data_IF_387853352745
#
_entry.id   IF_387853352745
#
_cell.length_a   1.000
_cell.length_b   1.000
_cell.length_c   1.000
_cell.angle_alpha   90.00
_cell.angle_beta   90.00
_cell.angle_gamma   90.00
#
_symmetry.space_group_name_H-M   'P 1'
#
loop_
_entity.id
_entity.type
_entity.pdbx_description
1 polymer ?
#
# COMPACT_ATOMS: atom_id res chain seq x y z
N UNK A 1 -31.44 -21.13 7.21
CA UNK A 1 -32.46 -19.80 6.91
C UNK A 1 -32.22 -19.08 5.79
N UNK A 2 -31.24 -18.49 6.05
CA UNK A 2 -30.50 -16.95 5.28
C UNK A 2 -30.28 -17.57 3.88
N UNK A 3 -29.57 -18.90 3.70
CA UNK A 3 -28.47 -19.27 2.32
C UNK A 3 -29.65 -19.74 1.97
N UNK A 4 -31.03 -20.49 1.54
CA UNK A 4 -31.67 -20.51 1.63
C UNK A 4 -32.91 -19.75 0.63
N UNK A 5 -33.24 -18.68 1.77
CA UNK A 5 -34.11 -17.08 1.27
C UNK A 5 -32.69 -16.48 0.30
N UNK A 6 -31.73 -16.12 0.33
CA UNK A 6 -30.73 -15.95 -0.27
C UNK A 6 -30.95 -16.69 -1.89
N UNK A 7 -31.08 -17.94 -2.13
CA UNK A 7 -30.87 -19.00 -3.33
C UNK A 7 -32.18 -18.44 -3.60
N UNK A 8 -33.20 -18.46 -3.33
CA UNK A 8 -34.58 -18.25 -3.31
C UNK A 8 -34.86 -17.01 -4.20
N UNK A 9 -34.97 -16.08 -3.14
CA UNK A 9 -35.44 -14.83 -4.09
C UNK A 9 -34.38 -13.48 -4.82
N UNK A 10 -33.42 -13.97 -4.68
CA UNK A 10 -32.38 -13.66 -5.75
C UNK A 10 -31.32 -14.13 -6.77
N UNK A 11 -30.38 -15.81 -5.95
CA UNK A 11 -29.49 -16.17 -6.75
C UNK A 11 -30.24 -17.13 -8.15
N UNK A 12 -31.90 -17.33 -7.93
CA UNK A 12 -32.40 -18.30 -8.66
C UNK A 12 -32.99 -17.59 -9.81
N UNK A 13 -32.63 -16.13 -9.63
CA UNK A 13 -33.34 -15.03 -10.74
C UNK A 13 -32.27 -15.54 -11.66
N UNK A 14 -31.02 -16.00 -11.57
CA UNK A 14 -29.97 -15.69 -12.68
C UNK A 14 -29.65 -16.86 -13.15
N UNK A 15 -29.07 -17.31 -14.25
CA UNK A 15 -29.19 -18.43 -15.38
C UNK A 15 -27.73 -18.12 -15.44
N UNK A 16 -27.00 -19.30 -15.53
CA UNK A 16 -25.66 -19.52 -15.29
C UNK A 16 -25.07 -19.13 -16.96
N UNK A 17 -24.47 -18.35 -17.43
CA UNK A 17 -23.59 -17.77 -18.44
C UNK A 17 -22.62 -18.33 -18.36
N UNK A 18 -21.64 -18.22 -19.56
CA UNK A 18 -20.60 -19.12 -19.49
C UNK A 18 -19.68 -18.27 -18.76
N UNK A 19 -18.97 -18.54 -18.73
CA UNK A 19 -17.13 -18.32 -18.34
C UNK A 19 -17.38 -16.68 -18.66
N UNK A 20 -17.25 -15.73 -17.81
CA UNK A 20 -17.01 -14.57 -18.13
C UNK A 20 -15.08 -14.63 -18.03
N UNK A 21 -14.78 -13.62 -18.94
CA UNK A 21 -13.56 -13.84 -19.06
C UNK A 21 -13.28 -11.95 -17.75
N UNK A 22 -12.49 -12.36 -17.19
CA UNK A 22 -12.30 -11.33 -15.66
C UNK A 22 -10.89 -11.47 -15.66
N UNK A 23 -10.18 -12.08 -15.78
CA UNK A 23 -9.07 -12.36 -15.46
C UNK A 23 -8.29 -11.09 -15.55
N UNK A 24 -7.36 -10.53 -14.46
CA UNK A 24 -6.76 -9.19 -14.24
C UNK A 24 -5.62 -9.94 -14.38
N UNK A 25 -4.79 -9.33 -15.39
CA UNK A 25 -3.19 -9.29 -16.40
C UNK A 25 -2.44 -9.18 -15.12
N UNK A 26 -1.23 -9.91 -14.87
CA UNK A 26 -0.31 -9.16 -13.99
C UNK A 26 0.99 -7.99 -14.79
N UNK A 27 0.67 -7.07 -14.26
CA UNK A 27 2.15 -6.04 -15.08
C UNK A 27 3.45 -6.92 -14.77
N UNK A 28 3.91 -6.82 -16.23
CA UNK A 28 5.30 -7.22 -16.00
C UNK A 28 5.99 -6.21 -15.35
N UNK A 29 7.01 -6.51 -13.95
CA UNK A 29 7.99 -5.87 -13.73
C UNK A 29 8.86 -5.01 -14.63
N UNK A 30 9.12 -3.59 -14.28
CA UNK A 30 9.48 -2.77 -14.84
C UNK A 30 11.31 -3.38 -14.72
N UNK A 31 11.92 -3.17 -16.02
CA UNK A 31 13.67 -2.76 -16.46
C UNK A 31 13.87 -2.28 -15.32
N UNK A 32 13.72 -1.04 -15.09
CA UNK A 32 14.32 -0.32 -13.96
C UNK A 32 13.49 1.02 -13.16
N UNK A 33 13.69 1.28 -12.18
CA UNK A 33 12.63 2.22 -11.22
C UNK A 33 11.96 3.08 -12.36
N UNK A 34 10.77 3.90 -12.35
CA UNK A 34 10.22 4.83 -13.22
C UNK A 34 10.48 6.31 -12.27
N UNK A 35 10.46 6.95 -13.49
CA UNK A 35 10.62 8.59 -12.34
C UNK A 35 8.92 9.57 -13.27
N UNK A 36 8.54 9.95 -12.48
CA UNK A 36 7.42 10.69 -12.91
C UNK A 36 7.00 11.84 -11.75
N UNK A 37 7.36 12.85 -12.69
CA UNK A 37 6.88 14.09 -12.12
C UNK A 37 5.55 14.77 -12.88
N UNK A 38 4.83 15.43 -11.92
CA UNK A 38 3.37 15.71 -12.12
C UNK A 38 3.29 17.12 -11.19
N UNK A 39 2.00 17.68 -11.70
CA UNK A 39 1.84 19.08 -11.08
C UNK A 39 0.62 18.77 -10.66
N UNK A 40 0.04 19.78 -9.57
CA UNK A 40 -1.66 19.88 -9.13
C UNK A 40 -2.04 21.41 -8.75
N UNK A 41 -3.24 21.62 -8.99
CA UNK A 41 -3.25 23.40 -8.76
C UNK A 41 -3.25 23.72 -7.68
N UNK A 42 -2.49 25.07 -7.48
CA UNK A 42 -2.85 25.97 -6.56
C UNK A 42 -3.11 27.04 -6.95
N UNK A 43 -3.48 28.43 -5.68
CA UNK A 43 -3.92 29.61 -6.66
C UNK A 43 -2.99 30.39 -7.24
N UNK A 44 -3.39 30.89 -7.67
CA UNK A 44 -2.29 32.31 -8.79
C UNK A 44 -1.41 32.92 -7.89
N UNK A 45 -1.69 32.91 -6.50
CA UNK A 45 -0.88 33.98 -5.67
C UNK A 45 -0.50 33.55 -4.24
N UNK A 46 -0.30 31.72 -4.26
CA UNK A 46 -0.20 30.85 -3.31
C UNK A 46 1.36 30.65 -3.50
N UNK A 47 2.06 30.58 -1.78
CA UNK A 47 3.38 30.43 -1.81
C UNK A 47 3.17 28.56 -2.00
N UNK A 48 4.12 28.53 -2.99
CA UNK A 48 4.40 27.03 -3.19
C UNK A 48 5.90 26.48 -1.75
N UNK A 49 6.15 26.94 -0.97
CA UNK A 49 7.17 26.05 -0.07
C UNK A 49 6.44 25.56 0.58
N UNK A 50 7.52 24.13 0.40
CA UNK A 50 6.90 23.18 1.20
C UNK A 50 5.51 22.41 1.17
N UNK A 51 5.53 22.76 -0.26
CA UNK A 51 4.17 22.12 -0.65
C UNK A 51 4.14 20.66 -1.96
N UNK A 52 5.81 20.20 -1.33
CA UNK A 52 5.38 19.09 -2.88
C UNK A 52 5.72 17.97 -2.03
N UNK A 53 4.99 17.01 -2.84
CA UNK A 53 5.06 15.74 -2.26
C UNK A 53 6.05 14.75 -3.04
N UNK A 54 6.36 13.73 -2.22
CA UNK A 54 7.56 12.59 -3.09
C UNK A 54 6.49 11.22 -2.61
N UNK A 55 6.67 10.21 -2.88
CA UNK A 55 6.35 8.93 -3.37
C UNK A 55 7.16 7.79 -3.83
N UNK A 56 7.71 7.03 -2.81
CA UNK A 56 7.87 5.79 -3.54
C UNK A 56 6.80 4.36 -3.40
N UNK A 57 6.39 4.35 -4.67
CA UNK A 57 5.76 2.78 -4.28
C UNK A 57 6.66 1.87 -5.05
N UNK A 58 5.95 0.92 -4.45
CA UNK A 58 6.77 -0.33 -4.72
C UNK A 58 5.85 -1.79 -5.02
N UNK A 59 5.96 -2.04 -6.04
CA UNK A 59 4.75 -3.37 -6.63
C UNK A 59 5.45 -4.90 -5.91
N UNK A 60 4.57 -4.97 -4.70
CA UNK A 60 5.38 -5.81 -3.31
C UNK A 60 4.10 -7.54 -3.81
N UNK A 61 4.83 -8.79 -4.54
CA UNK A 61 4.39 -9.79 -3.87
C UNK A 61 3.13 -9.73 -4.53
N UNK A 62 2.40 -10.74 -3.87
CA UNK A 62 0.80 -11.02 -4.82
C UNK A 62 -0.38 -11.40 -3.53
N UNK A 63 -1.42 -10.81 -3.96
CA UNK A 63 -2.27 -10.90 -2.88
C UNK A 63 -3.14 -12.61 -2.41
N UNK A 64 -2.56 -13.23 -3.34
CA UNK A 64 -2.90 -14.73 -2.93
C UNK A 64 -1.90 -15.50 -1.67
N UNK A 65 -0.34 -14.81 -1.29
CA UNK A 65 0.40 -15.28 -0.42
C UNK A 65 -0.25 -14.46 0.29
N UNK A 66 -0.81 -14.97 1.04
CA UNK A 66 -1.64 -14.57 2.74
C UNK A 66 -0.42 -14.32 3.43
N UNK A 67 0.07 -14.84 3.71
CA UNK A 67 1.46 -14.73 4.72
C UNK A 67 2.46 -13.85 4.49
N UNK A 68 2.93 -13.62 3.28
CA UNK A 68 3.84 -12.84 2.47
C UNK A 68 2.99 -10.92 2.74
N UNK A 69 1.90 -11.03 2.24
CA UNK A 69 0.87 -10.19 2.67
C UNK A 69 0.90 -9.44 3.99
N UNK A 70 0.75 -10.67 4.71
CA UNK A 70 0.44 -9.83 6.59
C UNK A 70 1.96 -9.60 6.80
N UNK A 71 2.96 -10.01 6.53
CA UNK A 71 4.69 -10.01 6.71
C UNK A 71 4.56 -8.43 6.30
N UNK A 72 4.20 -8.18 5.10
CA UNK A 72 4.75 -6.90 4.61
C UNK A 72 3.79 -5.70 5.12
N UNK A 73 3.02 -6.07 5.24
CA UNK A 73 1.13 -4.94 5.97
C UNK A 73 2.53 -4.90 7.62
N UNK A 74 2.54 -5.62 8.38
CA UNK A 74 3.52 -5.79 9.53
C UNK A 74 4.71 -4.58 9.73
N UNK A 75 5.15 -4.95 8.62
CA UNK A 75 6.58 -4.45 8.25
C UNK A 75 6.27 -2.88 8.04
N UNK A 76 5.27 -2.55 7.04
CA UNK A 76 4.89 -1.03 6.93
C UNK A 76 5.01 -0.54 8.32
N UNK A 77 3.86 -1.04 8.91
CA UNK A 77 3.36 -0.71 10.19
C UNK A 77 4.46 -0.20 11.15
N UNK A 78 6.01 -1.08 11.07
CA UNK A 78 6.68 -1.18 11.92
C UNK A 78 8.00 0.03 11.48
N UNK A 79 7.97 -0.09 10.19
CA UNK A 79 8.64 0.63 9.58
C UNK A 79 8.11 2.54 9.22
N UNK A 80 7.16 3.10 9.76
CA UNK A 80 6.13 3.91 9.36
C UNK A 80 5.37 4.39 10.31
N UNK A 81 4.46 3.77 11.05
CA UNK A 81 3.39 3.79 11.72
C UNK A 81 3.49 4.88 13.25
N UNK A 82 4.75 4.62 13.19
CA UNK A 82 4.94 5.02 14.55
C UNK A 82 6.04 6.89 14.42
N UNK A 83 6.31 7.47 15.64
CA UNK A 83 6.94 8.76 15.22
C UNK A 83 8.61 8.13 15.66
N UNK A 84 8.49 6.62 16.66
CA UNK A 84 9.24 6.26 16.67
C UNK A 84 10.08 5.24 15.58
N UNK A 85 9.00 5.14 14.48
CA UNK A 85 9.23 3.79 13.57
C UNK A 85 10.96 4.29 13.17
N UNK A 86 11.62 3.41 12.67
CA UNK A 86 12.99 3.77 12.20
C UNK A 86 13.27 4.03 10.98
N UNK A 87 12.17 4.19 9.90
CA UNK A 87 11.99 4.57 8.54
C UNK A 87 11.45 6.38 8.37
N UNK A 88 10.79 6.44 9.28
CA UNK A 88 10.19 7.65 9.49
C UNK A 88 10.81 8.09 10.18
N UNK A 89 11.42 8.25 11.33
CA UNK A 89 12.40 9.19 12.03
C UNK A 89 13.71 9.57 10.97
N UNK A 90 14.13 8.49 10.24
CA UNK A 90 15.35 8.91 9.69
C UNK A 90 14.92 9.97 8.63
N UNK A 91 13.81 9.75 7.65
CA UNK A 91 13.15 10.65 6.68
C UNK A 91 12.71 12.38 7.24
N UNK A 92 12.13 12.04 8.71
CA UNK A 92 11.89 13.39 9.10
C UNK A 92 13.30 13.95 9.96
N UNK A 93 14.23 12.90 10.33
CA UNK A 93 15.38 13.82 10.78
C UNK A 93 16.29 14.48 9.73
N UNK A 94 16.56 13.53 8.63
CA UNK A 94 17.20 14.35 7.31
C UNK A 94 16.40 15.68 6.61
N UNK A 95 15.06 15.79 7.19
CA UNK A 95 14.19 17.10 6.57
C UNK A 95 13.93 17.00 5.23
N UNK A 96 13.31 16.05 4.78
CA UNK A 96 12.89 15.47 3.23
C UNK A 96 11.23 16.15 3.36
N UNK A 97 10.67 16.53 4.37
CA UNK A 97 9.06 16.87 4.48
C UNK A 97 8.95 17.17 5.99
N UNK A 98 7.90 17.84 6.08
CA UNK A 98 6.93 17.62 7.50
C UNK A 98 6.27 16.79 8.09
N UNK A 99 6.00 15.82 6.60
CA UNK A 99 5.42 14.58 7.11
C UNK A 99 5.61 13.50 6.55
N UNK A 100 5.76 12.22 7.38
CA UNK A 100 5.99 10.94 6.09
C UNK A 100 4.81 10.25 7.12
N UNK A 101 4.81 9.32 5.93
CA UNK A 101 4.14 8.52 6.25
C UNK A 101 3.95 7.13 5.13
N UNK A 102 3.40 6.00 5.16
CA UNK A 102 3.24 5.04 4.87
C UNK A 102 2.11 4.01 4.32
N UNK A 103 2.22 3.36 3.13
CA UNK A 103 0.72 2.64 3.12
C UNK A 103 1.09 1.08 2.54
N UNK A 104 0.05 0.37 2.70
CA UNK A 104 0.18 -0.90 2.29
C UNK A 104 -1.33 -1.53 1.52
N UNK A 105 -1.33 -1.34 0.36
CA UNK A 105 -2.36 -1.91 0.07
C UNK A 105 -2.43 -3.21 -0.29
N UNK A 106 -3.02 -4.27 -0.04
CA UNK A 106 -2.94 -5.59 0.20
C UNK A 106 -3.89 -6.39 -0.55
N UNK A 107 -5.11 -5.76 -1.04
CA UNK A 107 -6.09 -6.02 -1.84
C UNK A 107 -5.77 -5.96 -3.04
N UNK A 108 -4.95 -5.61 -3.71
CA UNK A 108 -4.75 -6.05 -5.19
C UNK A 108 -3.93 -6.91 -5.59
N UNK A 109 -4.18 -7.59 -6.87
CA UNK A 109 -3.54 -8.90 -7.31
C UNK A 109 -1.85 -8.50 -6.79
N UNK A 110 -1.32 -7.26 -7.11
CA UNK A 110 -0.32 -7.08 -7.08
C UNK A 110 0.09 -6.04 -6.14
N UNK A 111 -0.34 -6.34 -4.53
CA UNK A 111 -0.13 -5.67 -3.48
C UNK A 111 1.19 -4.13 -3.97
N UNK A 112 0.77 -3.10 -2.93
CA UNK A 112 1.77 -1.61 -3.48
C UNK A 112 2.31 -1.50 -1.80
N UNK A 113 3.73 -1.34 -1.52
CA UNK A 113 4.20 -0.99 -0.49
C UNK A 113 4.32 1.09 -1.10
N UNK A 114 4.49 1.90 -0.13
CA UNK A 114 4.40 3.12 -0.42
C UNK A 114 4.95 3.41 0.74
N UNK A 115 5.97 4.98 0.48
CA UNK A 115 6.29 5.58 1.08
C UNK A 115 6.26 6.85 0.72
N UNK A 116 5.93 7.90 1.86
CA UNK A 116 5.13 9.38 1.17
C UNK A 116 6.32 10.58 2.09
N UNK A 117 6.46 11.56 1.13
CA UNK A 117 6.83 12.73 2.10
C UNK A 117 6.11 13.83 1.81
N UNK A 118 5.09 14.85 2.65
CA UNK A 118 4.74 15.47 2.48
C UNK A 118 5.05 17.06 3.02
N UNK A 119 4.52 17.85 2.51
CA UNK A 119 5.68 19.26 2.96
C UNK A 119 6.69 19.34 2.29
N UNK A 120 7.13 19.28 1.46
CA UNK A 120 8.55 19.05 1.31
C UNK A 120 8.93 19.88 -0.49
N UNK A 121 10.08 20.28 -0.37
CA UNK A 121 10.46 20.84 -1.34
C UNK A 121 10.79 19.74 -2.84
N UNK A 122 11.15 20.69 -4.48
CA UNK A 122 11.35 19.59 -5.70
C UNK A 122 12.65 19.09 -5.74
N UNK A 123 14.17 19.92 -4.40
CA UNK A 123 14.77 19.25 -4.72
C UNK A 123 15.30 18.19 -3.77
N UNK A 124 14.40 17.88 -2.82
CA UNK A 124 14.52 17.08 -1.72
C UNK A 124 14.04 15.48 -2.21
N UNK A 125 14.00 15.70 -3.29
CA UNK A 125 13.52 13.91 -4.19
C UNK A 125 14.88 13.29 -4.22
N UNK A 126 16.12 13.45 -4.19
CA UNK A 126 16.88 12.64 -4.35
C UNK A 126 17.37 12.10 -3.12
N UNK A 127 17.40 13.47 -1.83
CA UNK A 127 17.67 12.72 -0.56
C UNK A 127 16.68 12.06 0.33
N UNK A 128 15.27 12.15 -0.29
CA UNK A 128 14.15 11.15 0.35
C UNK A 128 14.50 9.88 -0.11
N UNK A 129 14.84 9.29 -1.51
CA UNK A 129 15.58 8.30 -2.01
C UNK A 129 16.55 7.99 -1.19
N UNK A 130 17.47 8.55 -1.05
CA UNK A 130 18.56 7.87 -0.77
C UNK A 130 18.64 7.70 0.75
N UNK A 131 17.96 8.27 1.79
CA UNK A 131 17.81 8.10 3.13
C UNK A 131 17.07 6.87 3.18
N UNK A 132 15.67 6.37 2.19
CA UNK A 132 15.16 5.18 2.56
C UNK A 132 15.90 4.16 2.24
N UNK A 133 16.68 4.29 1.08
CA UNK A 133 18.18 3.05 0.78
C UNK A 133 18.93 2.93 1.67
N UNK A 134 19.28 3.83 2.27
CA UNK A 134 20.41 3.40 3.40
C UNK A 134 19.74 3.20 4.92
N UNK A 135 18.35 3.53 5.12
CA UNK A 135 17.52 3.16 6.72
C UNK A 135 17.20 1.64 5.98
N UNK A 136 16.93 1.39 5.16
CA UNK A 136 16.25 -0.11 4.76
C UNK A 136 17.56 -0.78 4.72
N UNK A 137 18.95 -0.63 3.84
CA UNK A 137 20.32 -1.34 3.94
C UNK A 137 20.51 -1.60 5.35
N UNK A 138 20.81 -0.29 5.92
CA UNK A 138 21.15 -0.31 7.98
C UNK A 138 20.26 -1.48 8.58
N UNK A 139 19.21 -1.50 8.17
CA UNK A 139 18.05 -2.61 9.04
C UNK A 139 18.44 -3.89 8.45
N UNK A 140 18.48 -4.20 7.27
CA UNK A 140 18.83 -5.15 7.11
C UNK A 140 20.25 -5.50 7.14
N UNK A 141 21.40 -4.98 7.57
CA UNK A 141 22.44 -5.32 8.40
C UNK A 141 22.59 -5.87 9.75
N UNK A 142 21.80 -4.66 10.39
CA UNK A 142 21.96 -4.62 11.71
C UNK A 142 21.00 -5.23 12.22
N UNK A 143 19.42 -5.63 11.72
CA UNK A 143 18.32 -6.41 12.07
C UNK A 143 17.60 -5.20 12.50
N UNK A 144 16.28 -5.55 12.02
CA UNK A 144 15.10 -5.53 12.65
C UNK A 144 14.98 -5.38 14.54
N UNK A 145 14.51 -4.02 15.19
CA UNK A 145 14.01 -3.94 16.43
C UNK A 145 12.99 -5.65 16.75
N UNK A 146 13.56 -7.12 17.22
CA UNK A 146 12.27 -7.56 17.30
C UNK A 146 11.24 -7.16 18.54
N UNK A 147 12.00 -6.23 19.71
CA UNK A 147 10.97 -5.51 20.28
C UNK A 147 9.38 -5.19 19.65
N UNK A 148 9.79 -3.85 18.86
CA UNK A 148 9.01 -3.15 17.76
C UNK A 148 7.90 -4.31 16.36
N UNK A 149 8.78 -5.51 16.48
CA UNK A 149 8.47 -6.48 15.30
C UNK A 149 6.97 -7.34 16.33
N UNK A 150 7.76 -8.03 17.64
CA UNK A 150 7.03 -8.04 18.83
C UNK A 150 5.11 -7.64 18.83
N UNK A 151 5.95 -6.02 19.23
CA UNK A 151 4.50 -5.02 19.64
C UNK A 151 3.54 -5.41 18.77
N UNK A 152 3.90 -5.16 17.50
CA UNK A 152 3.41 -5.11 15.89
C UNK A 152 2.04 -6.90 15.55
N UNK A 153 3.10 -7.24 16.17
CA UNK A 153 2.57 -8.54 16.09
C UNK A 153 1.25 -8.69 17.19
N UNK A 154 1.35 -8.66 18.14
CA UNK A 154 0.64 -9.01 19.55
C UNK A 154 -0.15 -7.76 19.33
N UNK A 155 0.10 -6.52 18.93
CA UNK A 155 -1.14 -5.42 18.21
C UNK A 155 -2.31 -6.25 17.17
N UNK A 156 -1.86 -6.70 16.25
CA UNK A 156 -2.77 -7.40 15.08
C UNK A 156 -3.10 -8.63 15.68
N UNK A 157 -2.50 -9.54 16.32
CA UNK A 157 -3.21 -10.57 16.91
C UNK A 157 -4.61 -10.04 17.80
N UNK A 158 -4.22 -9.15 18.73
CA UNK A 158 -5.24 -8.85 19.42
C UNK A 158 -6.81 -8.35 18.68
N UNK A 159 -5.84 -7.42 17.51
CA UNK A 159 -7.44 -6.88 16.70
C UNK A 159 -8.04 -7.78 16.10
N UNK A 160 -7.16 -9.12 14.99
CA UNK A 160 -8.08 -10.17 14.83
C UNK A 160 -8.68 -11.15 16.01
N UNK A 161 -8.34 -10.95 17.24
CA UNK A 161 -8.89 -11.95 18.10
C UNK A 161 -10.41 -11.54 18.79
N UNK A 162 -10.47 -9.82 18.61
CA UNK A 162 -11.14 -9.10 19.32
C UNK A 162 -12.06 -8.92 18.54
N UNK A 163 -11.95 -8.55 17.36
CA UNK A 163 -12.92 -8.96 16.08
C UNK A 163 -13.91 -7.36 16.02
N UNK A 164 -13.29 -6.56 16.92
CA UNK A 164 -14.07 -5.20 17.09
C UNK A 164 -13.74 -4.38 16.01
N UNK A 165 -15.38 -4.19 15.28
CA UNK A 165 -15.54 -3.63 13.78
C UNK A 165 -15.99 -2.10 14.26
N UNK A 166 -16.05 -2.18 15.30
CA UNK A 166 -17.27 -0.58 15.54
C UNK A 166 -18.44 -1.02 15.17
N UNK A 167 -19.33 0.03 14.51
CA UNK A 167 -20.52 -0.44 13.87
C UNK A 167 -20.97 -1.38 12.70
N UNK A 168 -19.48 -1.71 12.06
CA UNK A 168 -19.81 -2.73 10.95
C UNK A 168 -20.09 -4.27 11.79
N UNK A 169 -21.33 -4.91 10.88
CA UNK A 169 -21.30 -6.57 11.09
C UNK A 169 -20.21 -7.20 10.84
N UNK A 170 -19.41 -8.08 11.62
CA UNK A 170 -18.58 -9.30 11.67
C UNK A 170 -18.32 -9.67 10.07
N UNK A 171 -19.78 -10.36 9.83
CA UNK A 171 -19.45 -11.23 8.82
C UNK A 171 -19.22 -10.12 7.40
N UNK A 172 -19.63 -9.04 7.61
CA UNK A 172 -18.91 -7.92 6.34
C UNK A 172 -17.78 -8.05 6.18
N UNK A 173 -16.89 -7.83 7.44
CA UNK A 173 -15.82 -7.17 7.60
C UNK A 173 -15.00 -8.91 6.76
N UNK A 174 -15.49 -9.88 7.57
CA UNK A 174 -14.64 -11.16 7.15
C UNK A 174 -14.96 -11.71 5.77
N UNK A 175 -16.38 -10.82 5.64
CA UNK A 175 -16.32 -11.17 3.43
C UNK A 175 -15.53 -9.93 2.92
N UNK A 176 -15.48 -9.16 2.88
CA UNK A 176 -14.80 -8.33 2.66
C UNK A 176 -12.97 -8.79 2.63
N UNK A 177 -12.60 -8.86 3.67
CA UNK A 177 -10.94 -9.58 3.53
C UNK A 177 -10.88 -11.04 2.74
N UNK A 178 -12.40 -12.08 2.82
CA UNK A 178 -12.23 -12.97 2.12
C UNK A 178 -11.58 -12.95 0.48
N UNK A 179 -12.87 -11.86 0.35
CA UNK A 179 -12.55 -11.50 -1.41
C UNK A 179 -11.14 -10.88 -1.58
N UNK A 180 -10.42 -10.28 -0.36
CA UNK A 180 -8.62 -10.30 -1.18
C UNK A 180 -8.15 -10.72 -2.20
N UNK A 181 -8.26 -12.27 -1.50
CA UNK A 181 -8.28 -13.08 -2.26
C UNK A 181 -8.69 -14.03 -2.94
N UNK A 182 -9.75 -14.29 -3.12
CA UNK A 182 -10.72 -15.09 -3.58
C UNK A 182 -10.92 -14.75 -5.08
N UNK A 183 -10.98 -13.23 -5.14
CA UNK A 183 -10.84 -12.38 -6.48
C UNK A 183 -9.96 -12.63 -7.68
N UNK A 184 -9.07 -13.19 -7.00
CA UNK A 184 -7.74 -13.44 -7.42
C UNK A 184 -7.43 -15.22 -7.87
N UNK A 185 -8.51 -15.83 -7.65
CA UNK A 185 -8.23 -17.52 -7.17
C UNK A 185 -7.81 -17.71 -6.05
N UNK A 186 -7.45 -17.42 -5.24
CA UNK A 186 -6.98 -18.04 -3.97
C UNK A 186 -8.19 -18.30 -3.15
N UNK A 187 -7.65 -19.08 -1.91
CA UNK A 187 -8.76 -19.92 -1.57
C UNK A 187 -8.68 -19.09 -0.59
N UNK A 188 -10.49 -18.94 -0.25
CA UNK A 188 -11.18 -17.94 0.51
C UNK A 188 -11.31 -17.93 1.95
N UNK A 189 -10.83 -19.12 2.16
CA UNK A 189 -10.73 -19.56 3.80
C UNK A 189 -9.28 -19.51 4.39
N UNK A 190 -8.19 -19.46 3.49
CA UNK A 190 -7.17 -19.32 3.86
C UNK A 190 -6.98 -18.23 5.08
N UNK A 191 -7.14 -16.66 4.97
CA UNK A 191 -6.94 -15.61 5.53
C UNK A 191 -7.40 -16.04 7.05
N UNK A 192 -8.86 -16.62 7.17
CA UNK A 192 -9.36 -16.80 8.38
C UNK A 192 -8.60 -17.73 8.97
N UNK A 193 -7.75 -18.83 8.95
CA UNK A 193 -6.80 -19.34 9.33
C UNK A 193 -5.77 -18.25 10.25
N UNK A 194 -5.82 -17.00 10.31
CA UNK A 194 -4.72 -16.38 10.85
C UNK A 194 -4.07 -16.78 11.90
N UNK A 195 -4.53 -17.58 13.10
CA UNK A 195 -3.54 -18.34 14.19
C UNK A 195 -1.84 -18.98 13.38
N UNK A 196 -2.74 -20.17 12.30
CA UNK A 196 -1.10 -20.26 11.79
C UNK A 196 -0.45 -19.58 11.11
N UNK A 197 -0.70 -18.63 10.65
CA UNK A 197 -0.41 -17.40 9.82
C UNK A 197 0.80 -16.44 11.03
N UNK A 198 0.36 -16.11 12.18
CA UNK A 198 0.70 -15.32 12.83
C UNK A 198 1.94 -16.29 13.50
N UNK A 199 1.66 -17.58 13.85
CA UNK A 199 2.40 -18.27 14.21
C UNK A 199 3.69 -18.70 13.55
N UNK A 200 3.64 -19.12 12.54
CA UNK A 200 4.83 -18.72 11.43
C UNK A 200 5.65 -16.96 11.53
N UNK A 201 5.01 -16.02 11.44
CA UNK A 201 5.67 -14.58 11.65
C UNK A 201 6.11 -14.78 13.15
N UNK A 202 5.61 -15.18 13.75
CA UNK A 202 6.19 -15.17 15.23
C UNK A 202 8.07 -16.10 15.40
N UNK A 203 7.87 -17.21 14.45
CA UNK A 203 8.91 -17.92 14.29
C UNK A 203 9.74 -17.13 13.13
N UNK A 204 9.61 -16.56 12.66
CA UNK A 204 10.31 -15.60 11.98
C UNK A 204 11.51 -14.66 12.64
N UNK A 205 10.85 -14.05 13.39
CA UNK A 205 11.58 -13.31 14.63
C UNK A 205 12.80 -13.57 14.93
N UNK A 206 13.18 -15.05 14.90
CA UNK A 206 14.26 -15.77 15.21
C UNK A 206 15.07 -16.26 14.02
N UNK A 207 14.67 -15.73 13.11
CA UNK A 207 15.55 -15.81 11.96
C UNK A 207 15.63 -13.99 11.46
N UNK A 208 16.41 -14.49 9.87
CA UNK A 208 16.66 -13.11 8.89
C UNK A 208 15.09 -13.10 8.16
N UNK A 209 14.28 -13.31 8.59
CA UNK A 209 12.85 -13.51 7.36
C UNK A 209 12.34 -11.80 7.33
N UNK A 210 12.04 -11.45 8.48
CA UNK A 210 12.02 -9.61 8.03
C UNK A 210 12.86 -8.51 7.20
N UNK A 211 13.95 -8.85 7.50
CA UNK A 211 15.15 -8.58 7.34
C UNK A 211 15.29 -8.83 5.31
N UNK A 212 15.04 -10.50 4.75
CA UNK A 212 14.88 -10.89 4.03
C UNK A 212 13.83 -10.36 2.84
N UNK A 213 12.86 -10.25 3.77
CA UNK A 213 11.09 -9.74 3.14
C UNK A 213 11.91 -7.96 2.57
N UNK A 214 12.37 -7.38 3.28
CA UNK A 214 12.75 -6.09 2.85
C UNK A 214 14.05 -6.28 1.84
N UNK A 215 14.76 -6.77 1.87
CA UNK A 215 16.01 -7.20 0.60
C UNK A 215 15.17 -7.62 -0.42
N UNK A 216 14.30 -8.78 -0.33
CA UNK A 216 13.94 -8.99 -1.88
C UNK A 216 12.73 -8.26 -2.16
N UNK A 217 12.13 -7.76 -1.69
CA UNK A 217 10.83 -6.96 -1.87
C UNK A 217 10.94 -5.23 -1.65
N UNK A 218 11.97 -4.68 -1.10
CA UNK A 218 11.77 -3.16 -1.03
C UNK A 218 13.16 -2.46 -1.64
N UNK A 219 14.27 -3.54 -1.30
CA UNK A 219 15.76 -2.92 -1.80
C UNK A 219 15.68 -3.48 -3.67
N UNK A 220 16.28 -4.83 -3.76
CA UNK A 220 16.24 -5.45 -5.01
C UNK A 220 14.88 -5.70 -5.93
N UNK A 221 13.66 -4.45 -5.98
CA UNK A 221 13.09 -5.17 -6.53
C UNK A 221 12.82 -3.55 -7.62
N UNK A 222 12.83 -4.26 -8.54
CA UNK A 222 12.83 -2.91 -9.61
C UNK A 222 11.55 -2.34 -10.47
N UNK A 223 10.41 -2.93 -9.77
CA UNK A 223 9.07 -2.45 -9.93
C UNK A 223 8.42 -1.54 -9.45
N UNK A 224 9.29 -0.39 -9.23
CA UNK A 224 8.94 0.68 -8.87
C UNK A 224 8.64 2.01 -9.42
N UNK A 225 7.78 2.60 -8.75
CA UNK A 225 7.66 4.36 -9.62
C UNK A 225 7.94 5.04 -8.12
N UNK A 226 8.66 6.43 -8.58
CA UNK A 226 8.70 7.44 -7.73
C UNK A 226 7.94 8.95 -8.00
N UNK A 227 7.67 8.98 -7.37
CA UNK A 227 6.76 9.78 -8.09
C UNK A 227 6.64 11.10 -7.49
N UNK A 228 6.79 12.45 -7.87
CA UNK A 228 6.71 14.03 -7.77
C UNK A 228 5.99 14.57 -7.89
N UNK A 229 5.26 15.18 -7.02
CA UNK A 229 3.77 16.12 -7.30
C UNK A 229 4.20 16.97 -6.57
N UNK A 230 4.11 17.93 -7.91
CA UNK A 230 4.32 19.84 -7.62
C UNK A 230 3.48 20.85 -7.96
N UNK A 231 3.41 22.19 -6.71
CA UNK A 231 2.28 22.45 -6.60
C UNK A 231 2.35 23.69 -8.02
N UNK A 232 1.70 23.49 -9.00
CA UNK A 232 1.82 24.61 -10.14
C UNK A 232 1.07 25.94 -10.08
N UNK A 233 0.74 27.22 -9.86
CA UNK A 233 -0.18 28.23 -9.63
C UNK A 233 -0.28 28.24 -11.10
N UNK A 234 -2.11 28.92 -11.39
CA UNK A 234 -2.71 28.83 -12.46
C UNK A 234 -3.31 28.02 -13.44
N UNK A 235 -3.10 26.52 -12.65
CA UNK A 235 -3.21 25.13 -13.30
C UNK A 235 -4.17 24.92 -12.94
N UNK A 236 -5.58 25.55 -12.44
CA UNK A 236 -6.94 25.12 -12.18
C UNK A 236 -7.40 25.74 -13.69
N UNK A 237 -6.82 27.07 -13.73
CA UNK A 237 -7.37 27.73 -14.82
C UNK A 237 -6.98 27.11 -16.55
N UNK A 238 -6.00 26.85 -16.56
CA UNK A 238 -5.30 26.25 -17.75
C UNK A 238 -6.21 24.68 -17.86
N UNK A 239 -6.23 24.31 -17.07
CA UNK A 239 -7.36 22.74 -17.41
C UNK A 239 -8.60 23.00 -17.57
N UNK A 240 -9.20 24.08 -16.62
CA UNK A 240 -10.62 24.33 -17.01
C UNK A 240 -10.76 24.71 -18.63
N UNK A 241 -9.63 25.92 -19.10
CA UNK A 241 -9.75 25.79 -20.47
C UNK A 241 -9.57 24.75 -21.55
N UNK A 242 -8.81 23.83 -20.80
CA UNK A 242 -8.60 22.85 -21.89
C UNK A 242 -9.81 21.83 -21.72
N UNK A 243 -10.63 21.88 -20.65
CA UNK A 243 -12.16 21.00 -20.25
C UNK A 243 -13.05 21.09 -21.59
N UNK A 244 -13.27 22.78 -21.49
CA UNK A 244 -14.10 24.06 -22.11
C UNK A 244 -13.90 23.52 -23.69
N UNK A 245 -12.64 23.38 -23.98
CA UNK A 245 -12.23 23.50 -25.26
C UNK A 245 -12.71 21.93 -25.82
N UNK A 246 -12.68 21.11 -25.03
CA UNK A 246 -13.22 19.13 -24.87
C UNK A 246 -13.89 18.98 -25.27
N UNK A 247 -14.88 19.61 -24.20
CA UNK A 247 -16.79 19.27 -24.17
C UNK A 247 -17.66 20.33 -25.42
N UNK A 248 -16.68 21.42 -26.14
CA UNK A 248 -17.11 22.02 -27.48
C UNK A 248 -16.71 20.86 -28.34
N UNK A 249 -16.07 20.45 -28.52
CA UNK A 249 -15.25 19.54 -29.33
C UNK A 249 -16.51 17.94 -29.48
N UNK A 250 -16.57 18.17 -27.96
CA UNK A 250 -17.70 16.77 -28.28
C UNK A 250 -19.19 16.96 -28.73
N UNK A 251 -19.65 18.10 -28.54
CA UNK A 251 -20.87 18.74 -28.82
C UNK A 251 -20.96 19.06 -30.40
N UNK A 252 -19.95 19.36 -30.80
CA UNK A 252 -20.16 19.80 -32.41
C UNK A 252 -20.41 18.04 -33.41
#
# INVERSE_FOLDING_TARGET
ADLAYLNEEYLSKFTKTGKVDSVIPVQPAYAKTKEVEAYYPVDAGEDCTAKTYHELSIVVGNATDIKTTMALRLLEGVLLESESSPLRRALLNAGVGQNISGSYVGSLLQPIFSIKASGSEPELRDKFISVIYKTLQDITINGLDKKLLEAALNSTEFKMRESDFGAYPKGLIYGIGVMDNWLYDGNPIEGLRYNIILKELRDGLKTRYYEQLIENYLLDNTHKVIVSLLPQPGKEEADRALEVEKMAKLKA
#
